data_IF_257153118740
#
_entry.id   IF_257153118740
#
_cell.length_a   1.000
_cell.length_b   1.000
_cell.length_c   1.000
_cell.angle_alpha   90.00
_cell.angle_beta   90.00
_cell.angle_gamma   90.00
#
_symmetry.space_group_name_H-M   'P 1'
#
loop_
_entity.id
_entity.type
_entity.pdbx_description
1 polymer ?
#
# COMPACT_ATOMS: atom_id res chain seq x y z
N UNK A 1 -8.73 -20.21 24.67
CA UNK A 1 -9.77 -20.46 23.86
C UNK A 1 -9.18 -20.08 22.40
N UNK A 2 -9.41 -20.70 21.44
CA UNK A 2 -9.23 -20.36 19.95
C UNK A 2 -9.82 -19.13 19.60
N UNK A 3 -9.27 -18.69 18.87
CA UNK A 3 -9.83 -16.84 18.18
C UNK A 3 -10.62 -16.80 17.77
N UNK A 4 -10.97 -17.98 17.22
CA UNK A 4 -12.13 -18.12 15.94
C UNK A 4 -13.56 -18.16 16.74
N UNK A 5 -13.49 -18.83 17.80
CA UNK A 5 -14.97 -18.40 18.91
C UNK A 5 -15.27 -17.10 19.67
N UNK A 6 -13.87 -16.33 19.31
CA UNK A 6 -14.35 -14.94 19.99
C UNK A 6 -14.80 -14.13 18.48
N UNK A 7 -15.13 -14.74 17.20
CA UNK A 7 -15.28 -13.71 16.20
C UNK A 7 -17.10 -14.07 16.21
N UNK A 8 -17.65 -12.72 16.75
CA UNK A 8 -19.03 -12.83 16.46
C UNK A 8 -19.47 -12.19 15.43
N UNK A 9 -18.61 -10.97 14.70
CA UNK A 9 -18.79 -10.16 13.48
C UNK A 9 -17.38 -9.94 13.04
N UNK A 10 -17.86 -9.43 11.55
CA UNK A 10 -16.52 -9.43 10.36
C UNK A 10 -15.76 -9.11 11.29
N UNK A 11 -14.66 -9.69 10.71
CA UNK A 11 -13.52 -9.35 11.66
C UNK A 11 -12.07 -9.61 10.96
N UNK A 12 -11.03 -8.92 10.55
CA UNK A 12 -9.97 -7.99 9.57
C UNK A 12 -9.07 -9.45 10.51
N UNK A 13 -8.95 -10.39 10.03
CA UNK A 13 -7.81 -11.30 10.54
C UNK A 13 -6.29 -11.07 9.82
N UNK A 14 -5.27 -11.14 10.73
CA UNK A 14 -3.56 -10.81 10.72
C UNK A 14 -2.87 -11.81 10.45
N UNK A 15 -2.20 -12.63 9.94
CA UNK A 15 -1.48 -13.40 9.95
C UNK A 15 -0.16 -13.12 10.02
N UNK A 16 0.52 -12.73 11.39
CA UNK A 16 1.66 -12.44 11.83
C UNK A 16 3.00 -12.64 11.02
N UNK A 17 3.30 -14.45 10.96
CA UNK A 17 3.75 -14.82 10.65
C UNK A 17 4.12 -14.46 8.65
N UNK A 18 3.17 -14.83 7.98
CA UNK A 18 3.07 -13.94 6.57
C UNK A 18 3.81 -13.00 6.62
N UNK A 19 3.02 -11.88 6.86
CA UNK A 19 3.39 -10.55 7.36
C UNK A 19 4.91 -9.89 7.19
N UNK A 20 5.11 -11.03 8.52
CA UNK A 20 7.04 -10.31 8.39
C UNK A 20 8.00 -11.40 7.77
N UNK A 21 7.19 -12.00 7.04
CA UNK A 21 7.70 -13.10 6.24
C UNK A 21 8.10 -12.56 4.54
N UNK A 22 6.87 -11.03 4.69
CA UNK A 22 6.76 -10.49 3.53
C UNK A 22 7.97 -9.25 3.33
N UNK A 23 7.37 -8.70 5.14
CA UNK A 23 8.56 -7.72 5.28
C UNK A 23 9.76 -8.17 4.92
N UNK A 24 10.03 -9.31 5.45
CA UNK A 24 11.69 -9.49 5.77
C UNK A 24 12.60 -9.92 4.17
N UNK A 25 11.56 -10.57 3.24
CA UNK A 25 11.83 -10.52 2.13
C UNK A 25 12.48 -9.33 1.17
N UNK A 26 11.63 -8.34 1.08
CA UNK A 26 11.70 -6.76 0.70
C UNK A 26 13.22 -6.36 1.26
N UNK A 27 12.63 -6.48 2.45
CA UNK A 27 14.09 -5.88 3.21
C UNK A 27 15.53 -6.33 2.47
N UNK A 28 15.36 -7.82 2.86
CA UNK A 28 16.78 -8.69 2.34
C UNK A 28 16.87 -7.95 0.31
N UNK A 29 15.60 -8.03 -0.12
CA UNK A 29 15.92 -7.84 -1.51
C UNK A 29 16.40 -6.03 -1.60
N UNK A 30 16.17 -5.44 -0.87
CA UNK A 30 16.46 -3.83 -0.86
C UNK A 30 17.98 -3.92 -0.50
N UNK A 31 18.38 -4.61 0.69
CA UNK A 31 19.59 -4.44 1.21
C UNK A 31 20.61 -5.06 -0.37
N UNK A 32 20.43 -6.30 -0.73
CA UNK A 32 21.03 -7.12 -1.81
C UNK A 32 21.18 -5.94 -2.94
N UNK A 33 20.09 -5.20 -3.54
CA UNK A 33 20.02 -4.62 -4.14
C UNK A 33 20.88 -3.39 -4.01
N UNK A 34 21.44 -2.71 -2.69
CA UNK A 34 22.46 -1.80 -1.93
C UNK A 34 20.74 -0.39 -2.18
N UNK A 35 19.76 -0.85 -1.90
CA UNK A 35 18.62 0.62 -2.63
C UNK A 35 18.65 0.40 -1.00
N UNK A 36 17.75 1.96 -0.47
CA UNK A 36 16.74 1.84 0.89
C UNK A 36 15.76 1.88 0.55
N UNK A 37 15.00 0.48 1.38
CA UNK A 37 13.44 0.50 1.84
C UNK A 37 12.97 1.46 2.49
N UNK A 38 12.16 2.41 1.83
CA UNK A 38 11.21 3.71 2.41
C UNK A 38 10.01 2.94 2.44
N UNK A 39 9.38 1.92 2.84
CA UNK A 39 8.39 1.12 2.92
C UNK A 39 6.77 2.24 3.17
N UNK A 40 5.86 1.93 2.35
CA UNK A 40 4.71 2.19 2.22
C UNK A 40 3.52 2.56 3.73
N UNK A 41 3.63 3.31 4.66
CA UNK A 41 3.00 2.54 5.69
C UNK A 41 1.06 2.79 5.59
N UNK A 42 0.62 3.12 4.31
CA UNK A 42 -0.73 3.07 4.32
C UNK A 42 -0.97 2.15 4.06
N UNK A 43 -1.12 1.07 3.96
CA UNK A 43 -1.78 -0.77 3.63
C UNK A 43 -2.03 -0.64 5.43
N UNK A 44 -1.10 -1.03 6.23
CA UNK A 44 -1.89 -1.36 7.65
C UNK A 44 -1.67 0.07 8.72
N UNK A 45 -1.41 0.89 8.38
CA UNK A 45 -1.71 2.23 9.50
C UNK A 45 -1.43 2.15 10.97
N UNK A 46 -0.78 0.65 11.26
CA UNK A 46 -0.36 0.39 12.30
C UNK A 46 1.03 0.13 13.23
N UNK A 47 1.05 0.88 14.43
CA UNK A 47 2.46 1.00 14.97
C UNK A 47 3.20 -0.55 15.23
N UNK A 48 2.26 -1.22 15.68
CA UNK A 48 2.54 -2.85 15.98
C UNK A 48 3.55 -3.75 14.77
N UNK A 49 2.48 -3.15 13.59
CA UNK A 49 3.22 -3.79 12.19
C UNK A 49 3.97 -2.93 11.91
N UNK A 50 4.60 -1.70 12.21
CA UNK A 50 5.47 -0.55 11.98
C UNK A 50 6.97 -1.01 12.66
N UNK A 51 6.87 -1.55 14.40
CA UNK A 51 7.88 -2.41 14.97
C UNK A 51 8.42 -3.15 14.35
N UNK A 52 7.52 -4.23 13.66
CA UNK A 52 8.18 -5.32 12.34
C UNK A 52 8.87 -5.14 11.51
N UNK A 53 8.90 -3.54 10.57
CA UNK A 53 9.49 -3.36 9.94
C UNK A 53 11.43 -2.46 10.76
N UNK A 54 11.00 -1.92 12.05
CA UNK A 54 12.13 -2.10 12.55
C UNK A 54 12.95 -2.68 12.89
N UNK A 55 12.71 -4.01 13.01
CA UNK A 55 13.25 -4.95 13.41
C UNK A 55 14.09 -5.83 12.30
N UNK A 56 13.68 -5.61 10.63
CA UNK A 56 14.13 -6.00 10.12
C UNK A 56 15.26 -4.74 9.19
N UNK A 57 15.35 -3.69 9.80
CA UNK A 57 16.31 -2.59 9.80
C UNK A 57 15.76 -1.34 9.26
N UNK A 58 14.49 -1.29 9.31
CA UNK A 58 13.85 -0.11 8.20
C UNK A 58 13.64 0.86 9.24
N UNK A 59 14.04 2.39 8.93
CA UNK A 59 14.60 3.65 9.46
C UNK A 59 13.50 4.70 9.08
N UNK A 60 13.43 4.71 7.92
CA UNK A 60 12.58 5.33 6.87
C UNK A 60 11.52 5.28 6.35
N UNK A 61 10.06 5.95 6.97
CA UNK A 61 8.70 5.07 6.22
C UNK A 61 7.53 6.71 4.60
N UNK A 62 7.36 5.92 4.20
CA UNK A 62 6.52 6.72 3.25
C UNK A 62 5.36 6.97 4.01
N UNK A 63 4.53 8.10 4.03
CA UNK A 63 2.89 8.03 4.44
C UNK A 63 2.24 8.77 3.45
N UNK A 64 1.20 8.79 3.72
CA UNK A 64 -0.55 9.36 2.16
C UNK A 64 -0.45 10.50 2.89
N UNK A 65 -0.36 10.86 4.07
CA UNK A 65 -1.12 12.15 4.73
C UNK A 65 -0.57 12.88 5.85
N UNK A 66 -0.43 13.80 6.29
CA UNK A 66 0.01 14.76 7.54
C UNK A 66 -0.73 13.76 8.63
N UNK A 67 -1.82 13.56 8.89
CA UNK A 67 -2.36 12.50 10.21
C UNK A 67 -1.71 11.98 10.08
N UNK A 68 -1.10 10.82 9.06
CA UNK A 68 -0.42 9.69 9.01
C UNK A 68 1.17 9.46 10.11
N UNK A 69 1.89 11.01 9.25
CA UNK A 69 2.70 11.39 9.99
C UNK A 69 3.16 11.40 10.67
N UNK A 70 2.20 12.31 11.56
CA UNK A 70 1.89 12.62 13.35
C UNK A 70 1.67 11.89 13.50
N UNK A 71 0.56 10.66 13.03
CA UNK A 71 0.90 9.06 13.90
C UNK A 71 2.14 8.49 14.17
N UNK A 72 2.85 8.45 12.92
CA UNK A 72 4.25 7.61 12.93
C UNK A 72 5.07 7.98 13.71
N UNK A 73 5.00 10.06 13.63
CA UNK A 73 6.05 10.27 14.26
C UNK A 73 5.95 10.02 15.89
N UNK A 74 5.36 10.52 16.87
CA UNK A 74 4.73 10.17 17.69
C UNK A 74 5.15 8.84 18.37
N UNK A 75 5.02 7.32 17.45
CA UNK A 75 5.66 5.95 17.25
C UNK A 75 7.27 6.15 17.27
N UNK A 76 7.71 7.37 16.80
CA UNK A 76 9.14 7.09 17.38
C UNK A 76 10.02 6.85 15.88
N UNK A 77 9.00 7.25 14.50
CA UNK A 77 9.71 6.91 13.14
C UNK A 77 9.93 8.95 13.20
N UNK A 78 11.49 8.91 12.60
CA UNK A 78 12.24 9.83 13.05
C UNK A 78 12.49 10.45 11.43
N UNK A 79 12.17 9.50 10.23
CA UNK A 79 12.34 10.18 8.60
C UNK A 79 10.95 9.71 8.07
N UNK A 80 10.69 10.82 7.77
CA UNK A 80 8.90 10.19 7.16
C UNK A 80 8.87 11.38 5.96
N UNK A 81 8.87 10.77 4.88
CA UNK A 81 8.06 11.42 3.43
C UNK A 81 6.93 11.09 3.10
N UNK A 82 5.56 12.49 3.20
CA UNK A 82 4.26 12.67 2.64
C UNK A 82 4.52 12.39 1.25
N UNK A 83 4.16 11.41 0.83
CA UNK A 83 4.08 10.91 -0.89
C UNK A 83 3.24 11.57 -1.35
N UNK A 84 2.45 12.37 -1.28
CA UNK A 84 1.29 12.86 -1.66
C UNK A 84 1.69 14.38 -2.10
N UNK A 85 0.75 15.21 -3.38
CA UNK A 85 1.17 16.38 -3.80
C UNK A 85 0.83 17.61 -2.29
N UNK A 86 1.35 18.26 -1.89
CA UNK A 86 1.76 19.40 -1.10
C UNK A 86 0.12 19.87 -0.79
N UNK A 87 -0.45 19.59 0.81
CA UNK A 87 -1.45 20.29 0.76
C UNK A 87 -0.90 21.63 1.49
N UNK A 88 -1.54 23.09 0.93
CA UNK A 88 -1.03 24.15 1.71
C UNK A 88 -2.08 24.13 2.91
N UNK A 89 -3.13 23.80 2.83
CA UNK A 89 -3.93 23.67 3.70
C UNK A 89 -3.69 23.11 5.43
N UNK A 90 -2.79 22.50 5.22
CA UNK A 90 -2.12 21.89 6.29
C UNK A 90 -0.98 21.98 7.01
N UNK A 91 -0.04 23.73 6.69
CA UNK A 91 0.91 24.21 6.83
C UNK A 91 1.40 24.30 8.09
N UNK A 92 0.35 24.66 9.26
CA UNK A 92 0.66 24.44 10.35
C UNK A 92 1.20 23.28 11.20
N UNK A 93 0.60 22.07 10.64
CA UNK A 93 0.75 20.90 10.96
C UNK A 93 2.25 20.28 10.38
N UNK A 94 2.55 20.59 8.94
CA UNK A 94 3.82 20.24 8.25
C UNK A 94 4.91 20.96 9.24
N UNK A 95 4.66 22.29 9.55
CA UNK A 95 5.92 22.90 10.45
C UNK A 95 5.57 22.41 11.48
N UNK A 96 5.00 21.84 12.47
CA UNK A 96 4.99 21.51 13.89
C UNK A 96 5.55 20.03 13.93
N UNK A 97 5.09 19.25 12.39
CA UNK A 97 6.27 18.38 12.03
C UNK A 97 7.61 18.39 12.05
N UNK A 98 7.66 19.42 10.61
CA UNK A 98 9.17 19.12 10.82
C UNK A 98 9.84 19.97 11.78
N UNK A 99 9.17 20.36 12.73
CA UNK A 99 10.38 20.66 14.11
C UNK A 99 10.81 19.49 15.50
N UNK A 100 10.11 18.02 14.52
CA UNK A 100 10.22 16.62 15.52
C UNK A 100 10.65 15.43 14.69
N UNK A 101 10.99 15.83 13.19
CA UNK A 101 11.25 14.66 12.29
C UNK A 101 11.50 15.49 11.20
N UNK A 102 12.66 14.20 10.39
CA UNK A 102 13.25 14.51 8.79
C UNK A 102 12.07 14.23 8.08
N UNK A 103 11.29 15.42 8.18
CA UNK A 103 10.15 15.27 7.16
C UNK A 103 10.29 15.90 5.31
N UNK A 104 10.55 14.84 4.69
CA UNK A 104 10.22 14.96 3.27
C UNK A 104 8.39 15.08 2.95
N UNK A 105 8.83 16.18 2.02
CA UNK A 105 7.03 16.93 1.56
C UNK A 105 7.50 16.66 0.04
N UNK A 106 6.48 16.52 -0.87
CA UNK A 106 6.39 16.23 -2.39
C UNK A 106 5.69 17.60 -3.20
N UNK A 107 6.96 18.17 -3.71
CA UNK A 107 6.19 19.57 -4.95
C UNK A 107 5.89 18.78 -6.63
N UNK A 108 4.77 19.33 -7.11
CA UNK A 108 4.34 19.13 -8.37
C UNK A 108 4.59 20.75 -9.09
N UNK A 109 4.79 21.44 -8.64
CA UNK A 109 5.15 22.60 -9.71
C UNK A 109 6.09 23.99 -8.85
N UNK A 110 6.61 24.69 -9.53
CA UNK A 110 7.05 25.85 -9.09
C UNK A 110 6.94 26.33 -8.12
N UNK A 111 5.46 26.61 -7.82
CA UNK A 111 4.79 27.64 -7.62
C UNK A 111 4.14 26.97 -5.73
N UNK A 112 4.49 25.58 -5.77
CA UNK A 112 4.62 24.73 -4.70
C UNK A 112 6.15 25.17 -3.85
N UNK A 113 6.83 25.06 -4.36
CA UNK A 113 8.36 25.45 -4.06
C UNK A 113 8.44 27.13 -3.54
N UNK A 114 7.82 28.09 -4.25
CA UNK A 114 8.08 29.13 -4.04
C UNK A 114 7.03 29.55 -2.64
N UNK A 115 5.80 29.08 -2.65
CA UNK A 115 4.94 28.72 -1.60
C UNK A 115 5.70 28.80 -0.31
N UNK A 116 6.42 26.87 -0.41
CA UNK A 116 7.34 26.67 0.91
C UNK A 116 8.18 27.72 1.30
N UNK A 117 8.99 28.33 0.40
CA UNK A 117 10.01 29.34 0.73
C UNK A 117 9.41 30.37 1.57
N UNK A 118 8.55 30.86 1.28
CA UNK A 118 7.95 31.87 1.72
C UNK A 118 6.25 31.95 3.11
N UNK A 119 6.61 30.47 3.17
CA UNK A 119 5.28 30.01 4.47
C UNK A 119 6.24 29.01 5.26
N UNK A 120 6.96 28.53 5.02
CA UNK A 120 7.79 27.70 5.98
C UNK A 120 8.76 27.77 6.35
N UNK A 121 9.42 28.31 6.92
CA UNK A 121 10.56 28.56 7.89
C UNK A 121 11.25 27.16 8.23
N UNK A 122 11.05 26.72 8.94
CA UNK A 122 11.19 25.44 9.08
C UNK A 122 11.60 24.57 8.15
N UNK A 123 12.93 23.63 8.13
CA UNK A 123 13.71 23.11 7.23
C UNK A 123 13.15 21.79 7.03
N UNK A 124 12.18 21.30 5.29
CA UNK A 124 12.31 20.31 5.25
C UNK A 124 12.87 19.73 3.96
N UNK A 125 12.69 18.17 3.84
CA UNK A 125 13.55 17.96 2.33
C UNK A 125 12.46 17.82 1.12
N UNK A 126 12.45 18.34 -0.11
CA UNK A 126 11.67 18.47 -0.95
C UNK A 126 11.74 17.42 -1.89
N UNK A 127 11.10 16.26 -2.54
CA UNK A 127 10.89 15.46 -3.62
C UNK A 127 10.35 16.54 -4.45
N UNK A 128 10.59 16.63 -5.89
CA UNK A 128 9.88 16.81 -7.04
C UNK A 128 8.99 15.48 -7.42
N UNK A 129 7.77 15.65 -7.27
CA UNK A 129 6.98 14.56 -8.18
C UNK A 129 7.37 14.33 -9.42
N UNK A 130 7.85 13.15 -10.07
CA UNK A 130 7.49 13.00 -11.78
C UNK A 130 6.60 12.00 -12.28
N UNK A 131 6.29 12.14 -12.49
CA UNK A 131 5.12 11.32 -13.87
C UNK A 131 6.31 10.64 -15.10
N UNK A 132 6.28 9.22 -14.52
CA UNK A 132 6.97 8.53 -15.76
C UNK A 132 5.86 8.00 -16.99
N UNK A 133 4.62 7.86 -16.65
CA UNK A 133 3.54 7.21 -17.85
C UNK A 133 2.46 6.80 -17.08
N UNK A 134 1.94 7.56 -15.81
CA UNK A 134 0.80 6.66 -14.83
C UNK A 134 -0.38 8.01 -15.54
N UNK A 135 -0.18 8.95 -15.62
CA UNK A 135 -1.29 10.20 -15.54
C UNK A 135 -1.75 10.29 -14.46
N UNK A 136 -1.18 10.20 -13.05
CA UNK A 136 -2.05 11.00 -12.35
C UNK A 136 -1.84 12.22 -11.36
N UNK A 137 -0.33 12.32 -10.78
CA UNK A 137 0.21 13.04 -10.29
C UNK A 137 1.53 13.61 -10.84
N UNK A 138 2.01 14.86 -10.51
CA UNK A 138 3.34 15.04 -10.78
C UNK A 138 3.72 15.49 -12.39
N UNK A 139 5.23 16.07 -12.50
CA UNK A 139 5.49 16.26 -13.66
C UNK A 139 5.81 15.58 -14.85
N UNK A 140 5.57 15.40 -16.26
CA UNK A 140 5.99 14.67 -16.69
C UNK A 140 8.05 14.56 -16.91
N UNK A 141 8.27 13.68 -17.25
CA UNK A 141 10.03 13.46 -17.30
C UNK A 141 9.93 14.47 -18.58
N UNK A 142 9.52 14.40 -19.12
CA UNK A 142 9.62 15.25 -20.72
C UNK A 142 9.45 16.33 -20.93
N UNK A 143 8.71 16.87 -19.98
CA UNK A 143 8.05 18.25 -20.03
C UNK A 143 9.67 18.57 -18.61
N UNK A 144 10.97 18.98 -19.70
CA UNK A 144 11.66 19.63 -19.01
C UNK A 144 11.79 21.29 -18.66
N UNK A 145 11.00 22.20 -19.45
CA UNK A 145 10.47 23.80 -19.45
C UNK A 145 9.80 23.93 -17.60
N UNK A 146 8.65 23.10 -17.71
CA UNK A 146 8.65 22.71 -15.77
C UNK A 146 9.48 22.45 -14.72
N UNK A 147 10.54 21.29 -15.68
CA UNK A 147 10.80 20.71 -14.24
C UNK A 147 12.08 22.03 -13.93
N UNK A 148 12.62 22.26 -15.15
CA UNK A 148 13.64 23.83 -15.09
C UNK A 148 13.37 24.31 -14.27
N UNK A 149 12.32 25.01 -14.12
CA UNK A 149 11.36 26.00 -14.09
C UNK A 149 11.44 25.73 -11.96
N UNK A 150 11.15 24.28 -11.68
CA UNK A 150 10.85 24.12 -9.92
C UNK A 150 12.59 23.84 -9.67
N UNK A 151 13.37 23.43 -10.57
CA UNK A 151 14.65 23.52 -10.30
C UNK A 151 15.60 25.14 -9.67
N UNK A 152 14.83 26.32 -10.93
CA UNK A 152 15.52 26.88 -10.35
C UNK A 152 14.43 27.88 -9.34
N UNK A 153 13.80 27.40 -8.85
CA UNK A 153 12.91 28.14 -7.68
C UNK A 153 13.48 27.55 -6.41
N UNK A 154 13.68 26.28 -6.56
CA UNK A 154 14.30 25.30 -5.61
C UNK A 154 15.92 25.95 -5.26
N UNK A 155 16.87 26.36 -5.99
CA UNK A 155 18.21 27.03 -5.70
C UNK A 155 17.90 28.15 -5.93
N UNK A 156 16.87 28.98 -5.29
CA UNK A 156 16.35 30.21 -4.40
C UNK A 156 16.23 30.00 -3.02
N UNK A 157 15.96 28.78 -2.66
CA UNK A 157 15.41 28.27 -1.58
C UNK A 157 16.13 27.55 -0.62
N UNK A 158 17.46 27.92 -0.35
CA UNK A 158 18.60 27.04 0.56
C UNK A 158 18.03 26.81 1.91
N UNK A 159 16.64 27.26 2.76
CA UNK A 159 16.08 26.77 4.04
C UNK A 159 15.97 24.93 3.63
N UNK A 160 15.40 25.32 2.49
CA UNK A 160 14.87 23.44 2.31
C UNK A 160 16.16 22.77 1.24
N UNK A 161 16.02 21.42 1.71
CA UNK A 161 16.45 20.40 1.12
C UNK A 161 16.23 19.58 -0.35
N UNK A 162 16.62 19.97 -1.42
CA UNK A 162 16.08 19.15 -2.58
C UNK A 162 16.69 18.04 -2.20
N UNK A 163 16.21 16.73 -2.60
CA UNK A 163 16.50 15.32 -2.12
C UNK A 163 16.47 14.87 -3.80
N UNK A 164 15.75 15.40 -4.30
CA UNK A 164 15.73 14.83 -6.12
C UNK A 164 14.38 14.30 -6.46
N UNK A 165 14.28 13.47 -7.25
CA UNK A 165 12.90 13.09 -7.67
C UNK A 165 12.36 11.52 -7.43
N UNK A 166 10.84 11.74 -7.19
CA UNK A 166 10.35 11.05 -6.57
C UNK A 166 8.85 10.24 -7.80
N UNK A 167 8.75 9.34 -8.11
CA UNK A 167 8.16 8.50 -9.10
C UNK A 167 7.35 7.37 -8.50
N UNK A 168 5.69 7.44 -8.79
CA UNK A 168 5.33 6.11 -8.53
C UNK A 168 4.30 5.42 -9.88
N UNK A 169 4.97 4.05 -10.20
CA UNK A 169 4.64 3.54 -11.45
C UNK A 169 3.16 3.02 -11.32
N UNK A 170 2.01 3.88 -10.87
CA UNK A 170 0.81 2.69 -10.52
C UNK A 170 0.01 2.38 -11.60
N UNK A 171 0.24 3.00 -12.62
CA UNK A 171 0.15 1.61 -13.92
C UNK A 171 0.73 0.43 -14.12
N UNK A 172 1.46 -0.08 -13.24
CA UNK A 172 1.67 -1.46 -12.96
C UNK A 172 0.54 -2.14 -12.51
N UNK A 173 -0.48 -1.20 -12.01
CA UNK A 173 -1.45 -2.20 -11.23
C UNK A 173 -2.59 -2.41 -12.87
N UNK A 174 -2.50 -1.91 -13.46
CA UNK A 174 -3.03 -2.77 -15.04
C UNK A 174 -1.66 -3.14 -15.72
N UNK A 175 -0.88 -3.92 -15.48
CA UNK A 175 -0.46 -4.80 -16.13
C UNK A 175 -0.58 -6.35 -15.57
N UNK A 176 -0.22 -7.27 -16.29
CA UNK A 176 -0.75 -9.06 -15.75
C UNK A 176 0.71 -9.66 -16.67
N UNK A 177 1.20 -10.39 -15.55
CA UNK A 177 2.65 -11.30 -15.66
C UNK A 177 3.68 -10.58 -15.23
N UNK A 178 5.12 -11.19 -15.30
CA UNK A 178 6.36 -10.68 -15.14
C UNK A 178 6.32 -9.90 -15.84
N UNK A 179 6.21 -10.11 -17.21
CA UNK A 179 6.96 -9.40 -18.54
C UNK A 179 6.18 -7.79 -18.62
N UNK A 180 4.72 -7.88 -18.38
CA UNK A 180 4.39 -6.80 -18.76
C UNK A 180 4.62 -5.26 -17.21
N UNK A 181 4.96 -6.05 -16.06
CA UNK A 181 5.32 -5.36 -14.80
C UNK A 181 7.01 -4.70 -15.69
N UNK A 182 7.63 -5.60 -16.30
CA UNK A 182 9.66 -5.57 -16.44
C UNK A 182 9.21 -4.40 -17.12
N UNK A 183 8.55 -4.29 -18.56
CA UNK A 183 8.46 -3.48 -19.41
C UNK A 183 8.09 -1.86 -18.69
N UNK A 184 7.18 -1.57 -17.76
CA UNK A 184 6.94 -0.35 -16.94
C UNK A 184 7.78 -0.08 -16.24
N UNK A 185 8.37 -1.01 -15.49
CA UNK A 185 9.40 -0.72 -14.28
C UNK A 185 11.22 -0.29 -15.66
N UNK A 186 11.19 -1.12 -16.55
CA UNK A 186 12.29 -0.42 -16.99
C UNK A 186 12.28 0.96 -17.63
N UNK A 187 10.90 1.20 -17.99
CA UNK A 187 11.01 2.95 -18.48
C UNK A 187 10.87 3.65 -17.49
N UNK A 188 10.23 3.12 -16.47
CA UNK A 188 10.33 4.33 -15.34
C UNK A 188 11.71 4.30 -15.15
N UNK A 189 12.39 3.25 -14.85
CA UNK A 189 13.94 3.78 -14.69
C UNK A 189 14.50 4.52 -15.65
N UNK A 190 14.49 4.28 -16.47
CA UNK A 190 15.55 5.14 -17.94
C UNK A 190 15.03 6.66 -17.30
N UNK A 191 13.89 6.63 -17.24
CA UNK A 191 13.32 7.99 -17.21
C UNK A 191 13.50 8.70 -16.08
N UNK A 192 13.60 7.94 -14.75
CA UNK A 192 14.27 8.34 -13.92
C UNK A 192 15.93 9.54 -13.85
N UNK A 193 16.35 8.03 -14.25
CA UNK A 193 17.86 8.24 -14.72
C UNK A 193 18.17 9.31 -15.57
N UNK A 194 17.52 9.58 -17.01
CA UNK A 194 17.42 10.58 -17.48
C UNK A 194 17.12 12.12 -16.63
N UNK A 195 16.36 12.06 -15.75
CA UNK A 195 16.87 13.06 -15.02
C UNK A 195 17.95 13.52 -14.21
N UNK A 196 18.22 12.21 -13.60
CA UNK A 196 19.55 12.40 -12.60
C UNK A 196 20.65 12.82 -13.84
N UNK A 197 21.11 12.38 -14.61
CA UNK A 197 22.07 12.75 -15.68
C UNK A 197 21.35 14.40 -16.09
N UNK A 198 20.72 14.76 -16.40
CA UNK A 198 20.24 16.59 -16.80
C UNK A 198 20.43 17.19 -15.46
N UNK A 199 20.40 16.92 -14.14
CA UNK A 199 20.58 17.68 -13.04
C UNK A 199 21.77 16.92 -12.23
N UNK A 200 22.22 15.95 -12.21
CA UNK A 200 23.55 15.74 -11.47
C UNK A 200 24.40 16.69 -10.72
N UNK A 201 24.99 17.78 -12.65
CA UNK A 201 25.98 18.53 -12.25
C UNK A 201 25.21 19.41 -11.33
N UNK A 202 24.66 19.89 -11.26
CA UNK A 202 23.79 21.25 -10.27
C UNK A 202 23.33 20.40 -8.80
N UNK A 203 23.29 19.13 -9.14
CA UNK A 203 22.75 18.56 -7.48
C UNK A 203 23.47 17.31 -7.60
N UNK A 204 24.73 17.26 -7.11
CA UNK A 204 25.41 16.18 -7.00
C UNK A 204 25.08 15.20 -5.70
N UNK A 205 24.34 15.28 -5.01
CA UNK A 205 23.57 14.48 -3.86
C UNK A 205 21.78 14.36 -4.50
N UNK A 206 21.61 14.23 -5.82
CA UNK A 206 20.30 14.10 -6.38
C UNK A 206 20.22 12.73 -6.36
N UNK A 207 19.18 11.80 -5.52
CA UNK A 207 18.22 10.93 -5.01
C UNK A 207 17.60 10.81 -6.04
N UNK A 208 16.94 9.55 -6.36
CA UNK A 208 15.74 8.91 -7.63
C UNK A 208 14.97 8.00 -6.78
N UNK A 209 13.71 8.20 -5.85
CA UNK A 209 13.31 7.10 -5.33
C UNK A 209 11.80 6.64 -6.42
N UNK A 210 11.43 5.40 -6.48
CA UNK A 210 10.63 4.64 -7.17
C UNK A 210 9.94 3.48 -6.28
N UNK A 211 9.10 2.52 -7.31
CA UNK A 211 8.16 1.86 -6.80
C UNK A 211 6.78 1.68 -6.28
N UNK A 212 6.43 0.71 -6.84
CA UNK A 212 5.05 0.07 -6.20
C UNK A 212 5.24 -1.63 -5.61
N UNK A 213 4.16 -2.17 -5.12
CA UNK A 213 4.28 -3.35 -4.90
C UNK A 213 4.17 -4.48 -5.98
N UNK A 214 4.01 -4.13 -7.21
CA UNK A 214 4.08 -5.18 -8.35
C UNK A 214 5.51 -5.20 -8.72
N UNK A 215 6.06 -3.91 -8.95
CA UNK A 215 7.74 -4.10 -9.55
C UNK A 215 8.61 -4.14 -8.67
N UNK A 216 8.54 -4.19 -7.67
CA UNK A 216 9.22 -4.19 -5.65
C UNK A 216 9.11 -5.63 -5.42
N UNK A 217 8.03 -6.88 -5.92
CA UNK A 217 7.62 -7.74 -5.60
C UNK A 217 8.84 -8.86 -6.66
N UNK A 218 8.56 -8.49 -7.93
CA UNK A 218 8.98 -9.50 -9.37
C UNK A 218 9.90 -8.82 -10.01
N UNK A 219 10.61 -8.03 -9.80
CA UNK A 219 11.87 -7.24 -10.21
C UNK A 219 13.18 -7.28 -9.57
N UNK A 220 13.85 -7.45 -9.78
CA UNK A 220 15.60 -7.90 -8.80
C UNK A 220 16.08 -6.40 -9.32
N UNK A 221 16.42 -5.99 -10.31
CA UNK A 221 17.47 -4.78 -11.20
C UNK A 221 17.04 -3.36 -10.47
N UNK A 222 17.01 -3.07 -9.72
CA UNK A 222 16.87 -1.45 -9.52
C UNK A 222 18.33 -0.27 -10.08
N UNK A 223 19.23 -0.39 -10.42
CA UNK A 223 20.37 0.30 -10.48
C UNK A 223 20.10 1.76 -11.32
N UNK A 224 21.11 2.18 -10.54
CA UNK A 224 20.83 4.10 -10.34
C UNK A 224 19.86 4.44 -9.47
N UNK A 225 19.00 3.44 -8.43
CA UNK A 225 17.83 3.99 -7.90
C UNK A 225 18.40 3.99 -6.56
N UNK A 226 17.99 5.21 -5.70
CA UNK A 226 18.42 5.30 -4.39
C UNK A 226 17.89 4.53 -3.08
N UNK A 227 16.02 4.93 -3.51
CA UNK A 227 14.97 4.06 -2.80
C UNK A 227 13.80 3.51 -3.21
N UNK A 228 13.58 2.47 -3.02
CA UNK A 228 12.17 1.95 -3.29
C UNK A 228 11.05 2.38 -2.15
N UNK A 229 9.80 2.11 -2.53
CA UNK A 229 8.91 2.68 -1.53
C UNK A 229 7.18 1.63 -1.65
N UNK A 230 7.70 0.17 -1.96
CA UNK A 230 6.24 -0.81 -1.60
C UNK A 230 5.92 -0.84 -0.71
N UNK A 231 4.44 -0.98 -0.67
CA UNK A 231 3.77 -0.47 0.68
C UNK A 231 2.57 -1.57 0.67
N UNK A 232 2.05 -2.03 0.25
CA UNK A 232 0.94 -3.33 -0.13
C UNK A 232 1.54 -4.48 0.04
N UNK A 233 2.60 -4.66 0.02
CA UNK A 233 3.10 -5.87 0.01
C UNK A 233 3.23 -6.79 0.95
N UNK A 234 3.26 -5.93 2.29
CA UNK A 234 3.11 -6.58 4.00
C UNK A 234 1.95 -7.17 4.42
N UNK A 235 0.71 -7.54 2.85
CA UNK A 235 -0.08 -7.90 3.56
C UNK A 235 -0.55 -8.70 1.95
N UNK A 236 -0.31 -8.30 1.38
CA UNK A 236 -0.87 -8.46 -0.61
C UNK A 236 -2.28 -8.12 -0.66
N UNK A 237 -2.91 -8.94 -1.67
CA UNK A 237 -4.13 -9.28 -1.70
C UNK A 237 -4.58 -9.80 -3.10
N UNK A 238 -5.65 -9.82 -3.38
CA UNK A 238 -6.35 -10.97 -4.39
C UNK A 238 -5.72 -9.91 -5.59
N UNK A 239 -5.62 -8.64 -5.60
CA UNK A 239 -5.02 -7.87 -6.37
C UNK A 239 -3.85 -8.09 -7.50
N UNK A 240 -3.11 -8.19 -6.37
CA UNK A 240 -1.68 -8.57 -6.48
C UNK A 240 -1.18 -9.88 -6.84
N UNK A 241 -2.18 -10.83 -6.22
CA UNK A 241 -2.28 -12.49 -6.91
C UNK A 241 -2.62 -12.02 -8.52
N UNK A 242 -3.96 -11.57 -8.90
CA UNK A 242 -3.61 -11.65 -10.19
C UNK A 242 -2.70 -11.11 -10.98
N UNK A 243 -2.58 -9.59 -10.50
CA UNK A 243 -0.58 -8.89 -11.15
C UNK A 243 -0.16 -9.88 -11.21
N UNK A 244 0.27 -11.03 -10.75
CA UNK A 244 1.11 -11.57 -10.66
C UNK A 244 2.62 -11.10 -9.90
N UNK A 245 2.18 -10.41 -8.78
CA UNK A 245 3.02 -10.14 -7.59
C UNK A 245 3.51 -10.90 -6.58
N UNK A 246 2.20 -11.90 -6.09
CA UNK A 246 2.41 -12.51 -4.87
C UNK A 246 1.95 -13.45 -5.32
N UNK A 247 1.88 -14.73 -4.21
CA UNK A 247 1.18 -16.20 -4.17
C UNK A 247 -0.02 -15.74 -3.29
N UNK A 248 -1.08 -16.77 -3.60
CA UNK A 248 -1.71 -16.81 -2.70
C UNK A 248 -1.00 -16.92 -1.03
N UNK A 249 -0.88 -17.61 -0.78
CA UNK A 249 0.08 -18.47 0.78
C UNK A 249 1.01 -16.76 0.68
N UNK A 250 0.79 -15.71 0.26
CA UNK A 250 2.12 -14.62 0.53
C UNK A 250 0.58 -13.57 1.06
N UNK A 251 -0.85 -13.38 1.06
CA UNK A 251 -1.09 -13.03 1.02
C UNK A 251 -1.90 -13.11 2.85
N UNK A 252 -1.54 -12.09 3.83
CA UNK A 252 -1.66 -11.91 5.22
C UNK A 252 -2.54 -11.44 5.89
N UNK A 253 -3.97 -11.50 5.36
CA UNK A 253 -5.20 -11.00 5.64
C UNK A 253 -6.23 -11.76 5.30
N UNK A 254 -7.50 -12.04 5.99
CA UNK A 254 -8.73 -12.49 5.51
C UNK A 254 -9.52 -12.41 6.46
N UNK A 255 -11.07 -11.42 6.24
CA UNK A 255 -11.53 -11.35 6.51
C UNK A 255 -12.68 -12.60 6.73
N UNK A 256 -12.71 -12.94 8.75
CA UNK A 256 -13.69 -13.53 9.12
C UNK A 256 -15.21 -13.26 8.96
N UNK A 257 -15.60 -13.72 8.39
CA UNK A 257 -17.41 -13.48 8.02
C UNK A 257 -18.36 -14.77 8.43
N UNK A 258 -19.12 -14.24 9.63
CA UNK A 258 -20.24 -15.57 9.60
C UNK A 258 -21.55 -15.62 8.52
N UNK A 259 -21.56 -16.62 8.48
CA UNK A 259 -22.67 -17.31 7.53
C UNK A 259 -23.76 -16.82 7.83
N UNK A 260 -24.79 -16.06 7.50
CA UNK A 260 -26.04 -15.52 8.27
C UNK A 260 -27.48 -16.09 7.63
N UNK A 261 -26.98 -16.39 5.89
CA UNK A 261 -28.05 -17.30 5.89
C UNK A 261 -27.99 -18.02 4.36
N UNK A 262 -28.82 -19.19 3.93
CA UNK A 262 -28.48 -19.96 3.05
C UNK A 262 -29.78 -20.31 1.55
N UNK A 263 -29.42 -20.07 1.10
CA UNK A 263 -30.33 -20.12 -0.19
C UNK A 263 -30.27 -21.02 -1.61
N UNK A 264 -30.58 -22.06 -1.18
CA UNK A 264 -30.56 -23.28 -2.16
C UNK A 264 -31.02 -23.45 -3.20
N UNK A 265 -31.96 -22.29 -3.70
CA UNK A 265 -32.39 -21.97 -4.92
C UNK A 265 -31.80 -21.72 -5.94
N UNK A 266 -30.65 -20.82 -5.47
CA UNK A 266 -29.79 -19.96 -6.60
C UNK A 266 -28.47 -20.54 -5.88
N UNK A 267 -27.91 -21.50 -4.88
CA UNK A 267 -26.79 -21.51 -4.27
C UNK A 267 -25.61 -20.65 -3.72
N UNK A 268 -26.23 -19.81 -3.24
CA UNK A 268 -26.27 -18.93 -2.45
C UNK A 268 -26.05 -18.77 -1.07
N UNK A 269 -24.73 -18.51 -0.35
CA UNK A 269 -24.26 -18.29 0.91
C UNK A 269 -24.16 -16.65 1.21
N UNK A 270 -24.72 -16.23 2.44
CA UNK A 270 -25.12 -14.51 2.69
C UNK A 270 -24.08 -14.78 3.72
N UNK A 271 -23.35 -14.05 3.74
CA UNK A 271 -22.63 -13.35 4.62
C UNK A 271 -22.54 -12.18 5.64
N UNK A 272 -22.37 -11.85 6.65
CA UNK A 272 -22.30 -11.03 7.36
C UNK A 272 -20.96 -10.39 6.71
N UNK A 273 -21.24 -9.70 6.26
CA UNK A 273 -19.91 -8.88 5.49
C UNK A 273 -19.78 -8.29 4.37
N UNK A 274 -20.17 -7.03 4.35
CA UNK A 274 -20.65 -6.24 3.31
C UNK A 274 -19.73 -5.19 3.06
N UNK A 275 -19.79 -4.20 2.43
CA UNK A 275 -18.80 -3.32 1.23
C UNK A 275 -18.02 -2.27 2.72
N UNK A 276 -18.90 -2.18 3.47
CA UNK A 276 -18.72 -1.21 4.73
C UNK A 276 -17.26 -2.18 5.94
N UNK A 277 -17.05 -3.48 5.22
CA UNK A 277 -16.18 -4.15 5.73
C UNK A 277 -14.68 -4.40 4.72
N UNK A 278 -15.47 -4.67 3.59
CA UNK A 278 -14.58 -5.42 2.06
C UNK A 278 -14.04 -4.28 1.49
N UNK A 279 -14.26 -3.28 1.40
CA UNK A 279 -15.31 -2.48 0.49
C UNK A 279 -15.72 -2.45 -0.71
N UNK A 280 -16.01 -2.00 -1.75
CA UNK A 280 -16.26 -2.28 -3.36
C UNK A 280 -15.25 -2.26 -4.46
N UNK A 281 -13.98 -2.74 -3.72
CA UNK A 281 -13.11 -2.78 -4.52
C UNK A 281 -13.13 -4.38 -5.34
N UNK A 282 -13.22 -4.54 -7.03
CA UNK A 282 -13.66 -5.67 -7.57
C UNK A 282 -12.55 -5.99 -8.47
N UNK A 283 -12.28 -7.50 -8.81
CA UNK A 283 -11.61 -8.02 -9.68
C UNK A 283 -12.60 -8.10 -10.91
N UNK A 284 -12.09 -7.41 -12.48
CA UNK A 284 -13.45 -7.41 -13.46
C UNK A 284 -12.66 -8.00 -14.47
N UNK A 285 -12.90 -8.67 -14.81
CA UNK A 285 -12.89 -10.10 -16.38
C UNK A 285 -13.95 -9.50 -17.45
N UNK A 286 -13.31 -9.45 -18.23
CA UNK A 286 -14.64 -9.33 -19.62
C UNK A 286 -15.38 -10.58 -19.42
N UNK A 287 -16.80 -10.45 -19.53
CA UNK A 287 -17.89 -11.25 -19.35
C UNK A 287 -18.14 -12.24 -18.10
N UNK A 288 -17.48 -11.72 -17.46
CA UNK A 288 -16.95 -12.83 -15.81
C UNK A 288 -18.17 -11.62 -14.53
N UNK A 289 -18.88 -12.58 -13.48
CA UNK A 289 -19.03 -11.56 -12.71
C UNK A 289 -18.14 -10.73 -11.65
N UNK A 290 -18.73 -9.56 -11.58
CA UNK A 290 -17.45 -9.37 -10.42
C UNK A 290 -17.11 -10.26 -9.62
N UNK A 291 -15.73 -10.53 -9.28
CA UNK A 291 -15.43 -11.09 -7.64
C UNK A 291 -15.11 -9.68 -6.67
N UNK A 292 -15.35 -10.19 -5.66
CA UNK A 292 -14.89 -9.30 -4.43
C UNK A 292 -14.18 -9.85 -3.54
N UNK A 293 -14.23 -11.36 -3.48
CA UNK A 293 -13.03 -12.20 -2.72
C UNK A 293 -13.16 -13.18 -3.47
N UNK A 294 -12.38 -13.78 -2.67
CA UNK A 294 -12.26 -15.45 -2.39
C UNK A 294 -12.45 -16.36 -1.79
N UNK A 295 -13.18 -17.08 -1.03
CA UNK A 295 -13.62 -17.65 0.31
C UNK A 295 -12.85 -18.96 0.67
N UNK A 296 -12.14 -19.05 1.75
CA UNK A 296 -11.32 -19.77 1.96
C UNK A 296 -11.70 -20.15 3.68
N UNK A 297 -11.19 -21.59 3.87
CA UNK A 297 -11.85 -22.34 5.25
C UNK A 297 -10.80 -21.44 6.25
N UNK A 298 -11.84 -21.31 7.58
CA UNK A 298 -10.23 -20.79 8.49
C UNK A 298 -10.41 -22.48 9.09
N UNK A 299 -8.92 -22.04 10.03
CA UNK A 299 -8.36 -23.03 10.70
C UNK A 299 -7.62 -21.94 11.85
N UNK A 300 -7.35 -23.05 13.28
CA UNK A 300 -6.75 -22.17 14.09
C UNK A 300 -5.25 -21.89 14.13
N UNK A 301 -4.86 -22.54 12.56
CA UNK A 301 -3.04 -21.38 12.67
C UNK A 301 -3.67 -20.44 11.12
N UNK A 302 -5.21 -20.36 10.89
CA UNK A 302 -4.83 -19.20 10.19
C UNK A 302 -5.88 -19.43 8.81
N UNK A 303 -5.86 -20.08 7.62
CA UNK A 303 -6.81 -20.15 6.79
C UNK A 303 -6.00 -21.42 5.55
N UNK A 304 -7.02 -22.13 5.06
CA UNK A 304 -6.75 -22.44 3.68
C UNK A 304 -6.70 -22.41 2.44
N UNK A 305 -6.74 -23.23 1.36
CA UNK A 305 -6.53 -22.59 0.20
C UNK A 305 -8.34 -22.23 0.00
N UNK A 306 -8.06 -20.92 -0.94
CA UNK A 306 -10.06 -20.69 -1.70
C UNK A 306 -10.16 -22.01 -2.04
N UNK A 307 -11.67 -22.05 -1.80
CA UNK A 307 -12.77 -23.11 -1.73
C UNK A 307 -13.16 -22.56 -4.13
N UNK A 308 -12.75 -24.11 -4.15
CA UNK A 308 -13.49 -23.93 -5.44
C UNK A 308 -14.56 -23.37 -6.14
N UNK A 309 -14.57 -22.81 -7.16
CA UNK A 309 -15.99 -22.40 -7.79
C UNK A 309 -16.76 -22.13 -6.67
N UNK A 310 -16.25 -20.99 -5.55
CA UNK A 310 -16.55 -20.36 -4.74
C UNK A 310 -16.41 -18.84 -4.48
N UNK A 311 -16.99 -17.84 -4.54
CA UNK A 311 -16.70 -16.78 -4.74
C UNK A 311 -17.75 -15.57 -4.24
N UNK A 312 -16.96 -14.45 -3.91
CA UNK A 312 -17.83 -13.34 -3.23
C UNK A 312 -18.68 -12.88 -4.36
N UNK A 313 -19.50 -12.70 -4.89
CA UNK A 313 -19.80 -12.28 -6.29
C UNK A 313 -20.77 -10.59 -6.16
N UNK A 314 -20.90 -10.62 -4.94
CA UNK A 314 -22.09 -8.94 -4.62
C UNK A 314 -22.06 -8.60 -3.18
N UNK A 315 -21.76 -7.34 -3.28
CA UNK A 315 -21.53 -6.45 -1.65
C UNK A 315 -22.91 -5.77 -1.41
N UNK A 316 -23.74 -5.73 -0.77
CA UNK A 316 -24.64 -4.72 -0.12
C UNK A 316 -23.68 -3.77 0.84
N UNK A 317 -24.67 -3.28 2.06
CA UNK A 317 -23.48 -2.15 2.85
C UNK A 317 -22.88 -3.37 3.91
N UNK A 318 -24.11 -3.93 4.89
CA UNK A 318 -23.67 -4.97 5.38
C UNK A 318 -23.26 -6.72 4.94
N UNK A 319 -23.96 -6.88 3.87
CA UNK A 319 -24.15 -8.28 3.45
C UNK A 319 -22.87 -8.50 2.53
N UNK A 320 -22.97 -9.26 2.15
CA UNK A 320 -21.47 -10.24 0.86
C UNK A 320 -22.63 -11.64 0.77
N UNK A 321 -22.65 -11.51 -0.71
CA UNK A 321 -22.92 -12.57 -1.45
C UNK A 321 -22.42 -13.71 -1.88
N UNK A 322 -21.90 -15.13 -1.48
CA UNK A 322 -21.09 -15.83 -1.85
C UNK A 322 -22.27 -16.94 -2.92
N UNK A 323 -21.24 -17.19 -4.37
CA UNK A 323 -21.97 -18.21 -5.16
C UNK A 323 -21.03 -19.48 -5.30
N UNK A 324 -21.06 -20.78 -5.13
CA UNK A 324 -20.75 -21.99 -5.22
C UNK A 324 -21.49 -22.91 -5.64
N UNK A 325 -20.79 -24.33 -6.25
CA UNK A 325 -21.00 -25.35 -6.81
C UNK A 325 -22.33 -25.90 -5.48
N UNK A 326 -23.40 -26.56 -5.93
CA UNK A 326 -24.38 -27.14 -5.50
C UNK A 326 -23.48 -28.11 -4.06
N UNK A 327 -22.46 -29.10 -4.98
CA UNK A 327 -21.96 -29.88 -3.54
C UNK A 327 -20.97 -28.88 -2.66
N UNK A 328 -20.38 -28.03 -2.52
CA UNK A 328 -20.33 -27.46 -1.61
C UNK A 328 -21.06 -26.59 -0.77
N UNK A 329 -21.99 -26.12 -1.45
CA UNK A 329 -23.22 -25.20 -0.93
C UNK A 329 -23.76 -25.83 0.37
N UNK A 330 -24.24 -27.78 -0.10
CA UNK A 330 -24.00 -28.39 1.32
C UNK A 330 -23.46 -28.69 2.78
N UNK A 331 -22.12 -28.00 2.20
CA UNK A 331 -20.89 -28.05 3.29
C UNK A 331 -21.14 -26.76 4.13
N UNK A 332 -22.20 -25.72 3.56
CA UNK A 332 -22.33 -24.67 4.77
C UNK A 332 -23.39 -24.59 5.74
N UNK A 333 -23.33 -23.83 6.74
CA UNK A 333 -24.49 -23.77 7.81
C UNK A 333 -24.55 -22.65 7.99
N UNK A 334 -25.72 -22.17 8.56
CA UNK A 334 -25.72 -20.70 8.90
C UNK A 334 -25.04 -21.21 10.67
N UNK A 335 -24.58 -20.04 10.66
CA UNK A 335 -23.75 -19.94 11.77
C UNK A 335 -22.01 -20.08 11.47
N UNK A 336 -22.12 -20.87 11.20
CA UNK A 336 -20.55 -21.16 10.16
C UNK A 336 -19.38 -19.80 10.37
N UNK A 337 -18.46 -19.92 10.64
CA UNK A 337 -17.30 -18.91 10.02
C UNK A 337 -16.54 -19.09 8.95
N UNK A 338 -16.50 -18.43 7.74
CA UNK A 338 -15.66 -18.55 6.63
C UNK A 338 -14.38 -17.35 6.15
N UNK A 339 -13.35 -17.56 6.06
CA UNK A 339 -12.55 -16.28 5.43
C UNK A 339 -13.13 -16.05 4.12
N UNK A 340 -12.53 -14.55 3.60
CA UNK A 340 -12.81 -13.90 2.99
C UNK A 340 -11.21 -13.24 2.29
N UNK A 341 -10.57 -14.05 1.54
CA UNK A 341 -9.34 -12.87 1.01
C UNK A 341 -9.92 -11.98 0.35
N UNK A 342 -9.56 -10.79 0.53
CA UNK A 342 -9.83 -9.35 0.09
C UNK A 342 -9.37 -8.80 -1.17
N UNK A 343 -10.12 -8.33 -1.97
CA UNK A 343 -9.38 -7.70 -3.28
C UNK A 343 -8.21 -6.98 -3.05
N UNK A 344 -8.92 -5.97 -2.16
CA UNK A 344 -7.57 -4.64 -2.12
C UNK A 344 -7.27 -4.78 -0.79
N UNK A 345 -6.10 -4.68 0.13
CA UNK A 345 -5.79 -5.00 1.65
C UNK A 345 -6.09 -3.81 1.93
N UNK A 346 -5.69 -2.48 1.59
CA UNK A 346 -5.11 -1.14 2.21
C UNK A 346 -7.06 -0.71 2.38
N UNK A 347 -7.85 -0.86 1.42
CA UNK A 347 -9.60 -0.64 1.94
C UNK A 347 -9.93 -1.25 2.43
N UNK A 348 -9.79 -2.28 3.15
CA UNK A 348 -10.29 -3.49 4.16
C UNK A 348 -9.62 -2.92 5.24
N UNK A 349 -8.50 -2.77 5.10
CA UNK A 349 -7.76 -2.47 6.86
C UNK A 349 -8.32 -1.01 7.23
N UNK A 350 -8.46 0.05 6.10
CA UNK A 350 -8.45 1.33 6.35
C UNK A 350 -9.94 1.42 7.12
N UNK A 351 -11.18 0.49 6.70
CA UNK A 351 -12.41 0.24 6.37
C UNK A 351 -12.52 -0.42 7.97
N UNK A 352 -12.10 -1.47 8.87
CA UNK A 352 -11.83 -2.20 9.77
C UNK A 352 -11.48 -1.69 10.72
N UNK A 353 -9.68 -0.86 10.72
CA UNK A 353 -9.75 0.28 11.58
C UNK A 353 -8.83 -0.60 12.99
N UNK A 354 -8.80 -1.79 12.58
CA UNK A 354 -7.80 -3.13 13.30
C UNK A 354 -7.39 -4.55 12.60
N UNK A 355 -6.99 -5.01 13.53
CA UNK A 355 -6.76 -6.57 13.38
C UNK A 355 -7.12 -7.76 14.22
N UNK A 356 -7.15 -8.56 13.95
CA UNK A 356 -7.08 -9.72 14.99
C UNK A 356 -6.00 -10.84 14.40
N UNK A 357 -4.89 -10.81 15.59
CA UNK A 357 -3.95 -11.80 15.22
C UNK A 357 -4.19 -13.27 15.08
N UNK A 358 -3.78 -14.32 14.93
CA UNK A 358 -3.97 -15.48 15.23
C UNK A 358 -4.16 -16.31 16.45
N UNK A 359 -3.20 -15.31 17.49
CA UNK A 359 -3.40 -15.89 18.79
C UNK A 359 -4.41 -14.53 19.40
N UNK A 360 -5.53 -14.22 18.89
CA UNK A 360 -6.42 -13.45 19.46
C UNK A 360 -5.87 -12.22 19.69
N UNK A 361 -4.83 -11.52 19.66
CA UNK A 361 -4.59 -10.03 20.29
C UNK A 361 -4.84 -9.16 18.97
N UNK A 362 -4.97 -8.00 19.59
CA UNK A 362 -6.35 -7.01 18.80
C UNK A 362 -4.48 -5.74 18.31
N UNK A 363 -4.38 -5.75 17.21
CA UNK A 363 -3.50 -4.66 16.80
C UNK A 363 -4.23 -3.16 16.23
N UNK A 364 -4.02 -2.15 17.02
CA UNK A 364 -4.55 -0.95 16.43
C UNK A 364 -3.94 -0.24 14.69
N UNK A 365 -5.29 -0.09 14.54
CA UNK A 365 -4.91 1.27 13.05
C UNK A 365 -5.23 2.52 13.45
N UNK A 366 -4.07 3.52 12.94
CA UNK A 366 -4.40 4.80 13.08
C UNK A 366 -5.41 5.66 12.92
N UNK A 367 -6.72 4.91 13.30
CA UNK A 367 -8.11 5.24 12.57
C UNK A 367 -9.19 4.27 13.73
N UNK A 368 -8.74 3.29 14.12
CA UNK A 368 -8.91 2.68 15.32
C UNK A 368 -9.02 3.30 16.72
N UNK A 369 -9.36 2.63 17.95
CA UNK A 369 -9.38 3.09 19.20
C UNK A 369 -7.90 3.33 19.49
#
# INVERSE_FOLDING_TARGET
MSFLAQISEPTLLLNEQIARANIRRMAEKAKRQNVRLRPHFKTHQSRQVGEWFKEEGVTAITVSSVKMAQYFARHGWEDITIAFPLNRRQLPQLAELAQQINLGVTVASADDVVFLREQLSVPVNIWVKADTGYGRTGIKTEDTAVLDAVLQELAQTPQHTFLGFLAHAGHTYKARGKNAIADIHAQTLAKMQALKERYAAAWPGLQLSVGDTPSCSVMEDFSGIEEIRPGNFVFYDLMQYKIGSCRLEDIAVAMACPVVALHPDRHEVILYGGAVHLSKDALREPDRVPLFGLVVPLTETGWGAPLPDTTLVSLSQEHGVVRTSPELFSQFKVGDLVGVLPVHSCLTADLMKGYTTLQGEMLEHLSGV
#
